data_IF_521461090400
#
_entry.id   IF_521461090400
#
_cell.length_a   1.000
_cell.length_b   1.000
_cell.length_c   1.000
_cell.angle_alpha   90.00
_cell.angle_beta   90.00
_cell.angle_gamma   90.00
#
_symmetry.space_group_name_H-M   'P 1'
#
loop_
_entity.id
_entity.type
_entity.pdbx_description
1 polymer ?
#
# COMPACT_ATOMS: atom_id res chain seq x y z
N UNK A 1 7.47 15.80 13.14
CA UNK A 1 9.10 15.90 13.76
C UNK A 1 9.61 14.85 14.74
N UNK A 2 10.54 14.51 13.99
CA UNK A 2 11.67 13.29 14.25
C UNK A 2 12.70 13.81 14.77
N UNK A 3 12.74 13.97 16.22
CA UNK A 3 14.24 13.99 16.86
C UNK A 3 15.45 14.02 16.74
N UNK A 4 15.54 12.62 16.59
CA UNK A 4 16.51 11.82 16.31
C UNK A 4 17.49 12.21 15.03
N UNK A 5 16.14 12.37 14.33
CA UNK A 5 16.62 13.26 12.46
C UNK A 5 16.93 14.52 12.87
N UNK A 6 16.62 15.41 12.97
CA UNK A 6 16.31 16.68 13.06
C UNK A 6 17.11 17.37 14.37
N UNK A 7 17.36 16.39 15.17
CA UNK A 7 18.30 16.75 16.65
C UNK A 7 17.90 18.35 16.72
N UNK A 8 18.88 19.31 17.58
CA UNK A 8 18.99 20.40 18.37
C UNK A 8 18.12 21.38 16.86
N UNK A 9 18.00 21.10 15.87
CA UNK A 9 17.54 21.86 14.42
C UNK A 9 15.47 21.92 14.41
N UNK A 10 15.48 20.82 15.39
CA UNK A 10 13.86 19.94 15.48
C UNK A 10 12.86 21.76 15.25
N UNK A 11 12.53 22.71 16.26
CA UNK A 11 11.89 23.58 15.83
C UNK A 11 12.18 24.74 15.13
N UNK A 12 13.46 25.09 14.32
CA UNK A 12 13.74 25.38 12.91
C UNK A 12 13.10 24.52 11.55
N UNK A 13 13.41 23.57 11.85
CA UNK A 13 12.76 22.41 10.63
C UNK A 13 11.05 22.71 10.87
N UNK A 14 10.67 22.20 11.91
CA UNK A 14 9.01 22.47 12.05
C UNK A 14 8.63 24.14 11.53
N UNK A 15 9.49 24.84 12.01
CA UNK A 15 8.77 26.34 11.28
C UNK A 15 8.89 26.26 9.86
N UNK A 16 10.09 25.92 9.30
CA UNK A 16 9.94 25.52 8.02
C UNK A 16 9.63 24.94 7.30
N UNK A 17 8.98 23.64 7.72
CA UNK A 17 7.57 22.78 6.97
C UNK A 17 6.37 23.63 7.21
N UNK A 18 5.87 24.11 7.81
CA UNK A 18 4.97 24.84 8.39
C UNK A 18 4.73 26.29 7.32
N UNK A 19 5.94 27.19 7.13
CA UNK A 19 5.90 27.87 6.09
C UNK A 19 5.82 27.55 4.72
N UNK A 20 6.25 26.31 4.60
CA UNK A 20 6.55 25.56 2.77
C UNK A 20 5.34 24.59 2.65
N UNK A 21 4.44 24.14 3.90
CA UNK A 21 3.11 24.12 3.94
C UNK A 21 2.27 25.38 3.18
N UNK A 22 2.16 26.39 4.03
CA UNK A 22 1.71 27.62 3.69
C UNK A 22 1.59 27.59 2.17
N UNK A 23 3.13 27.86 1.73
CA UNK A 23 2.97 28.61 0.22
C UNK A 23 2.54 27.64 -0.66
N UNK A 24 2.67 26.10 -0.34
CA UNK A 24 1.85 25.67 -1.14
C UNK A 24 0.29 25.37 -1.09
N UNK A 25 -0.26 26.36 -0.21
CA UNK A 25 -1.46 26.37 0.21
C UNK A 25 -2.29 25.69 0.94
N UNK A 26 -1.13 24.72 1.18
CA UNK A 26 -1.78 23.41 2.79
C UNK A 26 -2.46 23.90 3.96
N UNK A 27 -3.20 23.64 4.68
CA UNK A 27 -3.67 24.14 5.70
C UNK A 27 -2.97 23.32 7.14
N UNK A 28 -2.09 23.13 8.03
CA UNK A 28 -1.42 22.68 8.55
C UNK A 28 -2.60 21.80 9.44
N UNK A 29 -2.74 20.58 9.64
CA UNK A 29 -3.76 19.62 10.36
C UNK A 29 -2.73 19.50 12.15
N UNK A 30 -1.61 19.01 11.83
CA UNK A 30 -1.14 17.92 13.10
C UNK A 30 0.19 18.39 12.87
N UNK A 31 1.42 18.36 13.47
CA UNK A 31 2.79 18.64 13.26
C UNK A 31 3.11 17.05 14.84
N UNK A 32 3.02 15.72 14.05
CA UNK A 32 3.47 14.38 14.43
C UNK A 32 4.70 14.55 15.15
N UNK A 33 5.03 14.32 16.78
CA UNK A 33 5.76 13.77 17.34
C UNK A 33 5.89 12.46 17.86
N UNK A 34 6.72 11.97 17.03
CA UNK A 34 6.75 10.71 17.17
C UNK A 34 7.52 10.47 18.59
N UNK A 35 6.97 8.89 19.91
CA UNK A 35 7.98 8.44 20.65
C UNK A 35 9.14 8.17 20.43
N UNK A 36 9.78 8.16 21.40
CA UNK A 36 11.49 8.03 21.10
C UNK A 36 11.56 6.26 20.51
N UNK A 37 10.22 5.48 21.58
CA UNK A 37 10.61 4.04 21.56
C UNK A 37 9.86 3.37 20.48
N UNK A 38 9.05 4.34 19.65
CA UNK A 38 8.10 3.55 18.71
C UNK A 38 8.90 2.85 17.54
N UNK A 39 8.29 1.53 17.31
CA UNK A 39 9.67 1.26 16.41
C UNK A 39 9.37 1.48 14.83
N UNK A 40 8.25 1.68 14.87
CA UNK A 40 8.04 2.19 13.18
C UNK A 40 7.42 3.51 13.10
N UNK A 41 8.27 4.73 13.17
CA UNK A 41 8.07 6.23 13.63
C UNK A 41 7.28 6.67 11.91
N UNK A 42 7.41 5.91 11.28
CA UNK A 42 6.94 6.47 10.21
C UNK A 42 5.94 6.16 9.83
N UNK A 43 5.67 5.02 10.07
CA UNK A 43 4.40 4.06 9.67
C UNK A 43 3.01 4.53 11.15
N UNK A 44 4.31 5.30 12.60
CA UNK A 44 2.81 5.80 13.31
C UNK A 44 2.45 6.94 12.61
N UNK A 45 3.22 7.77 11.85
CA UNK A 45 3.11 9.79 11.86
C UNK A 45 1.99 9.09 10.24
N UNK A 46 2.21 8.07 9.20
CA UNK A 46 1.07 7.76 8.48
C UNK A 46 -0.16 7.44 9.28
N UNK A 47 -0.65 6.51 10.18
CA UNK A 47 -1.83 6.35 10.83
C UNK A 47 -2.06 7.89 11.43
N UNK A 48 -1.44 8.08 12.20
CA UNK A 48 -2.10 9.59 12.40
C UNK A 48 -2.54 10.37 11.22
N UNK A 49 -1.60 10.81 9.59
CA UNK A 49 -1.99 11.05 8.97
C UNK A 49 -3.86 10.62 8.34
N UNK A 50 -3.87 9.32 7.97
CA UNK A 50 -4.99 8.71 7.76
C UNK A 50 -6.27 8.96 8.71
N UNK A 51 -5.97 8.65 10.21
CA UNK A 51 -6.85 9.01 11.12
C UNK A 51 -7.42 10.53 11.30
N UNK A 52 -6.61 11.44 10.71
CA UNK A 52 -6.67 13.21 10.36
C UNK A 52 -6.81 13.23 8.94
N UNK A 53 -7.50 12.15 8.36
CA UNK A 53 -8.05 12.55 6.78
C UNK A 53 -6.82 13.48 5.39
N UNK A 54 -5.85 13.95 6.30
CA UNK A 54 -4.98 14.66 6.09
C UNK A 54 -4.32 14.34 4.03
N UNK A 55 -4.51 15.65 3.29
CA UNK A 55 -4.03 15.49 1.62
C UNK A 55 -2.71 15.17 2.01
N UNK A 56 -1.53 15.35 2.62
CA UNK A 56 -0.31 15.38 2.48
C UNK A 56 0.59 15.26 3.79
N UNK A 57 1.56 14.41 3.66
CA UNK A 57 2.35 14.47 4.81
C UNK A 57 3.55 15.81 4.42
N UNK A 58 4.35 16.63 5.27
CA UNK A 58 5.10 17.74 4.48
C UNK A 58 6.26 17.19 5.98
N UNK A 59 7.71 17.10 5.27
CA UNK A 59 8.70 16.88 5.91
C UNK A 59 10.17 17.92 5.56
N UNK A 60 10.77 17.95 6.32
CA UNK A 60 12.33 18.53 6.23
C UNK A 60 12.91 18.07 5.13
N UNK A 61 13.38 16.87 5.17
CA UNK A 61 13.97 16.32 4.18
C UNK A 61 13.31 14.52 4.06
N UNK A 62 14.23 14.28 3.21
CA UNK A 62 13.53 12.34 2.93
C UNK A 62 13.82 11.83 4.15
N UNK A 63 15.29 12.21 5.13
CA UNK A 63 16.07 11.47 5.94
C UNK A 63 14.72 11.08 7.52
N UNK A 64 13.54 12.07 7.25
CA UNK A 64 12.42 12.29 8.05
C UNK A 64 12.18 10.90 7.74
N UNK A 65 11.78 10.23 6.38
CA UNK A 65 10.83 9.43 6.19
C UNK A 65 12.10 8.33 5.53
N UNK A 66 12.82 7.80 6.74
CA UNK A 66 13.70 6.91 6.31
C UNK A 66 14.05 6.76 4.66
N UNK A 67 14.57 7.74 3.85
CA UNK A 67 14.62 8.00 2.82
C UNK A 67 13.75 7.04 1.82
N UNK A 68 12.43 6.56 2.11
CA UNK A 68 11.97 5.62 1.99
C UNK A 68 9.79 6.58 1.57
N UNK A 69 10.02 7.66 0.65
CA UNK A 69 9.44 8.63 0.12
C UNK A 69 8.01 7.40 -0.69
N UNK A 70 8.47 6.51 -1.12
CA UNK A 70 7.39 5.55 -1.83
C UNK A 70 6.26 4.91 -0.79
N UNK A 71 7.00 4.83 0.46
CA UNK A 71 6.00 4.54 1.43
C UNK A 71 4.83 5.42 1.98
N UNK A 72 5.33 6.73 2.09
CA UNK A 72 4.12 7.75 2.03
C UNK A 72 3.34 8.06 0.83
N UNK A 73 3.98 8.08 -0.28
CA UNK A 73 3.47 7.93 -1.84
C UNK A 73 2.11 6.91 -2.01
N UNK A 74 2.18 5.99 -1.05
CA UNK A 74 0.96 4.59 -1.43
C UNK A 74 -0.23 5.50 -1.25
N UNK A 75 -0.36 6.19 -0.07
CA UNK A 75 -1.39 7.37 0.60
C UNK A 75 -1.60 8.47 0.26
N UNK A 76 -1.05 9.31 0.48
CA UNK A 76 -0.53 10.54 0.59
C UNK A 76 0.60 11.28 -0.16
N UNK A 77 0.38 12.53 -0.64
CA UNK A 77 0.94 13.35 -1.18
C UNK A 77 2.48 13.70 -0.19
N UNK A 78 3.46 13.40 -1.00
CA UNK A 78 4.97 14.15 0.18
C UNK A 78 5.54 15.03 -0.41
N UNK A 79 5.71 16.28 0.74
CA UNK A 79 6.26 17.39 0.42
C UNK A 79 7.82 17.69 1.02
N UNK A 80 8.57 17.87 0.61
CA UNK A 80 9.99 17.74 1.39
C UNK A 80 10.45 19.58 1.35
N UNK A 81 11.05 20.08 2.48
CA UNK A 81 11.59 21.18 2.04
C UNK A 81 12.96 21.33 1.31
N UNK A 82 13.63 20.61 1.91
CA UNK A 82 15.46 20.71 1.68
C UNK A 82 15.48 19.01 0.85
N UNK A 83 16.25 18.63 -0.21
CA UNK A 83 15.33 19.88 -1.34
C UNK A 83 14.05 20.00 -1.54
N UNK A 84 13.84 21.10 -1.62
CA UNK A 84 12.36 21.52 -2.06
C UNK A 84 11.71 20.52 -3.34
N UNK A 85 10.87 19.43 -2.88
CA UNK A 85 10.26 18.75 -4.13
C UNK A 85 8.96 18.04 -3.53
N UNK A 86 8.23 17.57 -4.76
CA UNK A 86 6.95 17.34 -4.39
C UNK A 86 7.03 16.08 -4.80
N UNK A 87 6.71 14.66 -4.28
CA UNK A 87 6.33 13.36 -4.34
C UNK A 87 4.74 13.09 -4.41
N UNK A 88 4.02 13.19 -5.79
CA UNK A 88 2.78 12.89 -5.44
C UNK A 88 2.57 11.51 -5.43
N UNK A 89 1.66 11.12 -4.34
CA UNK A 89 1.30 10.27 -4.37
C UNK A 89 1.06 9.02 -5.79
N UNK A 90 1.49 8.27 -5.65
CA UNK A 90 1.17 7.33 -6.62
C UNK A 90 -0.16 7.25 -6.44
N UNK A 91 -1.19 7.62 -7.32
CA UNK A 91 -2.46 7.24 -7.75
C UNK A 91 -2.74 5.96 -8.10
N UNK A 92 -2.60 5.26 -6.98
CA UNK A 92 -3.36 3.99 -7.20
C UNK A 92 -4.73 4.05 -7.95
N UNK A 93 -4.73 4.29 -9.06
CA UNK A 93 -5.20 4.98 -9.74
C UNK A 93 -6.53 5.87 -8.92
N UNK A 94 -6.45 6.89 -9.03
CA UNK A 94 -7.85 7.30 -7.12
C UNK A 94 -8.52 6.20 -7.16
N UNK A 95 -8.32 5.11 -6.55
CA UNK A 95 -9.33 3.89 -6.46
C UNK A 95 -10.86 4.23 -6.59
N UNK A 96 -11.41 4.23 -7.44
CA UNK A 96 -12.37 4.86 -7.88
C UNK A 96 -13.13 4.70 -6.97
N UNK A 97 -13.69 5.34 -6.74
CA UNK A 97 -14.92 5.47 -4.59
C UNK A 97 -15.93 4.34 -5.34
N UNK A 98 -16.09 3.96 -6.62
CA UNK A 98 -16.99 2.78 -6.76
C UNK A 98 -16.40 1.40 -6.96
N UNK A 99 -15.01 1.52 -6.57
CA UNK A 99 -14.43 0.28 -6.29
C UNK A 99 -13.44 0.55 -4.88
N UNK A 100 -13.52 1.19 -4.16
CA UNK A 100 -13.09 1.41 -2.92
C UNK A 100 -14.21 0.67 -2.10
N UNK A 101 -13.16 -0.10 -0.46
CA UNK A 101 -13.80 -0.93 0.26
C UNK A 101 -15.59 0.02 0.68
N UNK A 102 -16.54 -0.17 1.16
CA UNK A 102 -17.73 -0.35 1.35
C UNK A 102 -17.28 0.34 2.97
N UNK A 103 -17.71 1.99 3.31
CA UNK A 103 -17.84 2.56 4.49
C UNK A 103 -18.58 2.13 5.62
N UNK A 104 -20.15 1.99 4.94
CA UNK A 104 -21.09 0.91 5.94
C UNK A 104 -21.27 -0.86 6.18
N UNK A 105 -21.51 -1.14 6.90
CA UNK A 105 -21.14 -2.74 7.31
C UNK A 105 -22.32 -3.56 5.85
N UNK A 106 -21.43 -4.37 5.69
CA UNK A 106 -22.35 -4.99 5.18
C UNK A 106 -23.57 -5.60 5.30
N UNK A 107 -24.58 -5.72 4.49
CA UNK A 107 -25.62 -7.08 4.52
C UNK A 107 -26.00 -7.91 3.80
N UNK A 108 -26.62 -9.14 3.42
CA UNK A 108 -26.41 -9.96 2.47
C UNK A 108 -27.11 -9.50 1.08
N UNK A 109 -28.15 -8.75 1.71
CA UNK A 109 -28.49 -8.04 0.25
C UNK A 109 -27.47 -6.78 -0.41
N UNK A 110 -27.34 -5.86 0.58
CA UNK A 110 -26.25 -5.34 -0.31
C UNK A 110 -24.83 -5.72 -0.63
N UNK A 111 -23.90 -6.79 -0.47
CA UNK A 111 -22.95 -7.48 -1.07
C UNK A 111 -23.57 -8.46 -2.23
N UNK A 112 -24.73 -9.29 -1.98
CA UNK A 112 -25.44 -9.53 -3.34
C UNK A 112 -25.55 -8.45 -4.39
N UNK A 113 -25.98 -7.45 -3.94
CA UNK A 113 -26.11 -6.26 -5.42
C UNK A 113 -24.79 -6.11 -5.78
N UNK A 114 -23.30 -5.23 -4.33
CA UNK A 114 -21.94 -5.75 -5.31
C UNK A 114 -21.69 -6.40 -5.97
N UNK A 115 -21.90 -7.61 -6.06
CA UNK A 115 -21.16 -8.78 -6.75
C UNK A 115 -22.09 -8.45 -7.82
N UNK A 116 -22.95 -7.98 -8.04
CA UNK A 116 -23.93 -8.35 -9.24
C UNK A 116 -23.46 -6.58 -10.44
N UNK A 117 -23.16 -5.62 -9.62
CA UNK A 117 -22.81 -4.35 -10.28
C UNK A 117 -21.20 -4.53 -10.60
N UNK A 118 -20.70 -5.45 -9.86
CA UNK A 118 -19.27 -5.75 -10.17
C UNK A 118 -18.74 -6.81 -10.87
N UNK A 119 -19.32 -7.17 -12.16
CA UNK A 119 -19.32 -8.43 -12.68
C UNK A 119 -18.05 -8.51 -13.31
N UNK A 120 -17.67 -7.33 -14.22
CA UNK A 120 -16.83 -7.36 -14.81
C UNK A 120 -15.75 -7.12 -14.19
N UNK A 121 -15.59 -6.35 -12.78
CA UNK A 121 -14.11 -6.79 -12.00
C UNK A 121 -13.76 -7.64 -11.71
N UNK A 122 -12.49 -7.65 -11.35
CA UNK A 122 -11.73 -9.05 -10.73
C UNK A 122 -12.02 -9.01 -9.29
N UNK A 123 -12.11 -10.00 -8.71
CA UNK A 123 -12.50 -9.70 -7.48
C UNK A 123 -10.78 -9.58 -6.42
N UNK A 124 -9.57 -10.08 -6.94
CA UNK A 124 -8.35 -9.13 -6.18
C UNK A 124 -8.10 -8.00 -6.83
N UNK A 125 -8.62 -7.43 -7.55
CA UNK A 125 -7.97 -6.02 -8.28
C UNK A 125 -9.64 -4.99 -7.87
N UNK A 126 -10.55 -5.39 -7.21
CA UNK A 126 -11.86 -4.73 -7.30
C UNK A 126 -12.20 -5.11 -5.27
N UNK A 127 -11.52 -4.08 -4.84
CA UNK A 127 -11.73 -3.96 -2.90
C UNK A 127 -13.30 -4.19 -2.87
N UNK A 128 -14.13 -3.58 -3.04
CA UNK A 128 -15.55 -3.34 -3.12
C UNK A 128 -16.04 -4.62 -3.56
N UNK A 129 -15.59 -5.67 -4.79
CA UNK A 129 -16.12 -6.84 -4.69
C UNK A 129 -15.55 -8.01 -3.63
N UNK A 130 -14.86 -7.95 -3.66
CA UNK A 130 -13.29 -8.51 -2.72
C UNK A 130 -14.50 -8.71 -1.10
N UNK A 131 -14.49 -7.21 -0.59
CA UNK A 131 -15.72 -7.36 0.47
C UNK A 131 -16.73 -8.19 0.75
N UNK A 132 -17.56 -8.09 -0.37
CA UNK A 132 -18.90 -8.68 -0.57
C UNK A 132 -18.89 -10.08 -0.87
N UNK A 133 -17.52 -10.54 -1.86
CA UNK A 133 -17.38 -11.77 -1.73
C UNK A 133 -17.04 -12.37 -0.37
N UNK A 134 -16.09 -11.66 0.61
CA UNK A 134 -15.73 -12.28 1.65
C UNK A 134 -17.27 -12.44 2.94
N UNK A 135 -17.53 -11.29 2.45
CA UNK A 135 -19.04 -11.58 3.55
C UNK A 135 -19.75 -12.52 3.62
N UNK A 136 -20.18 -12.98 2.08
CA UNK A 136 -20.80 -13.95 1.48
C UNK A 136 -20.78 -15.36 2.09
N UNK A 137 -19.29 -15.03 2.24
CA UNK A 137 -18.19 -16.82 2.23
C UNK A 137 -18.71 -16.56 3.74
N UNK A 138 -18.47 -15.98 4.54
CA UNK A 138 -18.67 -15.78 6.20
C UNK A 138 -20.25 -15.77 6.46
N UNK A 139 -21.25 -15.49 6.21
CA UNK A 139 -22.50 -15.96 6.18
C UNK A 139 -23.19 -17.07 4.82
N UNK A 140 -21.74 -17.68 4.69
CA UNK A 140 -22.49 -19.24 4.23
C UNK A 140 -23.33 -19.03 2.83
N UNK A 141 -23.71 -18.03 2.40
CA UNK A 141 -23.88 -17.75 0.85
C UNK A 141 -23.48 -17.97 -0.21
N UNK A 142 -22.28 -18.15 -0.19
CA UNK A 142 -20.96 -18.36 -1.25
C UNK A 142 -20.11 -19.11 -0.84
N UNK A 143 -20.13 -20.78 -1.41
CA UNK A 143 -19.01 -21.70 -1.10
C UNK A 143 -17.64 -21.59 -2.02
N UNK A 144 -16.68 -21.15 -1.37
CA UNK A 144 -15.95 -20.28 -2.21
C UNK A 144 -15.15 -21.93 -2.72
N UNK A 145 -14.41 -21.99 -4.07
CA UNK A 145 -13.99 -22.97 -4.85
C UNK A 145 -12.48 -23.69 -4.48
N UNK A 146 -12.87 -25.18 -4.27
CA UNK A 146 -11.93 -25.66 -3.91
C UNK A 146 -10.68 -26.20 -4.48
N UNK A 147 -10.62 -25.93 -5.18
CA UNK A 147 -9.05 -26.24 -6.41
C UNK A 147 -8.45 -24.90 -7.15
N UNK A 148 -7.35 -23.91 -7.57
CA UNK A 148 -6.87 -23.13 -7.80
C UNK A 148 -7.29 -22.64 -9.03
N UNK A 149 -7.17 -21.35 -9.93
CA UNK A 149 -8.22 -21.16 -11.03
C UNK A 149 -7.34 -22.04 -12.03
N UNK A 150 -6.33 -22.70 -12.23
CA UNK A 150 -5.73 -23.58 -13.13
C UNK A 150 -5.86 -25.01 -13.12
N UNK A 151 -6.33 -25.38 -11.86
CA UNK A 151 -6.54 -26.49 -11.77
C UNK A 151 -8.21 -26.85 -12.11
N UNK A 152 -8.94 -25.71 -11.92
CA UNK A 152 -10.00 -25.26 -12.30
C UNK A 152 -10.37 -25.19 -13.98
N UNK A 153 -9.80 -24.52 -14.44
CA UNK A 153 -9.47 -24.27 -15.80
C UNK A 153 -9.38 -25.61 -16.58
N UNK A 154 -8.36 -26.66 -16.05
CA UNK A 154 -7.89 -27.91 -16.86
C UNK A 154 -9.12 -28.72 -16.26
N UNK A 155 -9.69 -28.82 -15.32
CA UNK A 155 -11.06 -29.58 -14.92
C UNK A 155 -12.72 -29.59 -16.15
N UNK A 156 -12.03 -28.22 -16.54
CA UNK A 156 -13.09 -27.38 -17.59
C UNK A 156 -12.63 -28.02 -19.05
N UNK A 157 -11.87 -28.08 -19.25
CA UNK A 157 -11.09 -28.06 -20.55
C UNK A 157 -10.88 -26.66 -21.21
N UNK A 158 -10.44 -25.58 -20.30
CA UNK A 158 -10.51 -24.60 -20.42
C UNK A 158 -8.75 -24.13 -20.48
N UNK A 159 -8.00 -23.06 -21.38
CA UNK A 159 -7.01 -22.44 -21.70
C UNK A 159 -6.89 -22.00 -20.03
N UNK A 160 -5.72 -21.86 -19.70
CA UNK A 160 -5.55 -20.98 -17.96
C UNK A 160 -4.72 -20.12 -18.70
N UNK A 161 -4.61 -18.72 -18.81
CA UNK A 161 -4.11 -17.62 -19.38
C UNK A 161 -3.68 -17.04 -18.07
N UNK A 162 -2.53 -17.14 -17.85
CA UNK A 162 -1.53 -16.39 -16.91
C UNK A 162 -1.82 -14.51 -16.52
N UNK A 163 -2.19 -14.29 -15.69
CA UNK A 163 -2.55 -12.83 -15.56
C UNK A 163 -1.26 -11.83 -15.90
N UNK A 164 -1.52 -11.10 -17.14
CA UNK A 164 -0.67 -9.89 -17.52
C UNK A 164 0.12 -8.66 -16.49
N UNK A 165 -0.74 -8.48 -15.62
CA UNK A 165 -0.65 -7.42 -14.63
C UNK A 165 0.80 -7.41 -13.66
N UNK A 166 1.84 -8.23 -14.03
CA UNK A 166 2.89 -8.09 -13.42
C UNK A 166 4.26 -9.07 -13.88
N UNK A 167 3.78 -8.37 -15.48
CA UNK A 167 5.23 -8.60 -16.09
C UNK A 167 5.97 -7.30 -15.88
N UNK A 168 6.52 -7.32 -15.01
CA UNK A 168 8.01 -6.68 -14.75
C UNK A 168 8.79 -6.98 -15.59
N UNK A 169 9.10 -7.01 -16.17
CA UNK A 169 10.01 -7.25 -17.22
C UNK A 169 11.28 -7.63 -16.88
N UNK A 170 11.60 -9.06 -16.55
CA UNK A 170 12.98 -9.89 -15.50
C UNK A 170 13.83 -8.47 -16.20
N UNK A 171 14.41 -7.97 -15.17
CA UNK A 171 15.83 -7.06 -15.24
C UNK A 171 16.70 -7.66 -16.60
N UNK A 172 17.28 -6.77 -17.36
CA UNK A 172 18.13 -7.39 -18.49
C UNK A 172 19.01 -7.89 -17.59
N UNK A 173 19.19 -9.39 -18.23
CA UNK A 173 20.33 -10.28 -18.65
C UNK A 173 19.66 -11.22 -17.29
N UNK A 174 18.59 -11.70 -16.13
CA UNK A 174 18.05 -12.49 -15.17
C UNK A 174 17.48 -13.95 -16.74
N UNK A 175 18.27 -14.75 -16.98
CA UNK A 175 17.48 -15.82 -17.53
C UNK A 175 16.52 -16.60 -16.87
N UNK A 176 16.04 -18.18 -16.92
CA UNK A 176 15.54 -19.06 -16.36
C UNK A 176 16.79 -19.73 -15.34
N UNK A 177 18.00 -20.12 -15.83
CA UNK A 177 19.03 -20.42 -15.23
C UNK A 177 19.54 -20.06 -14.06
N UNK A 178 19.30 -18.58 -14.08
CA UNK A 178 20.16 -17.88 -12.87
C UNK A 178 18.89 -17.98 -12.14
N UNK A 179 17.74 -18.01 -12.41
CA UNK A 179 16.23 -17.95 -11.38
C UNK A 179 16.28 -19.62 -10.58
N UNK A 180 16.41 -20.47 -11.74
CA UNK A 180 16.63 -22.09 -11.00
C UNK A 180 18.11 -22.16 -10.04
N UNK A 181 19.06 -21.62 -10.25
CA UNK A 181 20.52 -21.75 -9.79
C UNK A 181 19.86 -20.71 -7.68
N UNK A 182 19.43 -19.70 -8.18
CA UNK A 182 18.97 -18.69 -6.96
C UNK A 182 17.96 -19.89 -5.69
N UNK A 183 16.81 -20.80 -6.72
CA UNK A 183 16.07 -21.46 -6.15
C UNK A 183 16.71 -22.28 -5.21
N UNK A 184 17.59 -22.99 -6.35
CA UNK A 184 18.29 -24.44 -5.51
C UNK A 184 19.15 -24.04 -3.83
N UNK A 185 19.64 -22.79 -3.98
CA UNK A 185 20.51 -22.03 -3.29
C UNK A 185 20.08 -21.79 -2.22
N UNK A 186 18.70 -21.18 -1.91
CA UNK A 186 17.58 -20.58 -0.94
C UNK A 186 16.85 -22.26 -0.62
N UNK A 187 16.71 -23.60 -0.98
CA UNK A 187 16.73 -24.95 -0.99
C UNK A 187 17.52 -25.67 -0.37
N UNK A 188 18.66 -25.45 -0.59
CA UNK A 188 19.54 -26.00 0.38
C UNK A 188 20.39 -25.07 1.27
N UNK A 189 19.83 -23.98 1.63
CA UNK A 189 20.25 -22.71 2.38
C UNK A 189 19.64 -22.87 4.08
N UNK A 190 20.26 -23.65 4.71
CA UNK A 190 20.25 -23.97 6.22
C UNK A 190 20.96 -22.88 7.11
N UNK A 191 19.97 -22.15 7.82
CA UNK A 191 20.41 -20.62 8.43
C UNK A 191 20.84 -21.52 9.68
N UNK A 192 22.51 -20.92 9.67
CA UNK A 192 23.15 -20.69 10.69
C UNK A 192 22.84 -20.18 12.25
N UNK A 193 22.19 -20.73 13.04
CA UNK A 193 22.43 -20.48 13.75
C UNK A 193 23.36 -19.64 14.65
N UNK A 194 23.66 -18.46 14.94
CA UNK A 194 25.07 -17.52 15.84
C UNK A 194 24.53 -17.77 17.20
N UNK A 195 25.18 -18.41 17.87
CA UNK A 195 25.33 -17.89 19.43
C UNK A 195 26.30 -16.31 20.10
#
# INVERSE_FOLDING_TARGET
MRVDISGPQAPRHALEVHRHAARLGYAPLHTVRPPIDVPDPVGHALGLAAGLNADAVVVYDLETVSNSPSRVCEMFDLETVCPPVTWAAAASGAADATHAHPEQPLTVWAAQWIMQQHKECRAFDCQRKASAYSFLVREGKIVPPVGTPRERAAARGLAFLPRRDNDVPLPKGVNLETLLDVLAGLADYTPTSKR
#
